data_IF_929822462724
#
_entry.id   IF_929822462724
#
_cell.length_a   1.000
_cell.length_b   1.000
_cell.length_c   1.000
_cell.angle_alpha   90.00
_cell.angle_beta   90.00
_cell.angle_gamma   90.00
#
_symmetry.space_group_name_H-M   'P 1'
#
loop_
_entity.id
_entity.type
_entity.pdbx_description
1 polymer ?
#
# COMPACT_ATOMS: atom_id res chain seq x y z
N UNK A 1 -22.79 -16.02 -13.22
CA UNK A 1 -21.57 -15.57 -12.33
C UNK A 1 -21.51 -16.13 -10.58
N UNK A 2 -20.01 -16.77 -10.72
CA UNK A 2 -20.08 -17.85 -9.72
C UNK A 2 -19.57 -16.94 -9.08
N UNK A 3 -19.89 -17.18 -7.52
CA UNK A 3 -19.66 -16.58 -6.39
C UNK A 3 -18.21 -17.24 -5.35
N UNK A 4 -17.46 -17.25 -4.56
CA UNK A 4 -16.63 -18.16 -4.24
C UNK A 4 -16.41 -17.09 -2.57
N UNK A 5 -16.61 -18.07 -1.63
CA UNK A 5 -16.06 -17.76 0.05
C UNK A 5 -14.86 -17.01 -0.19
N UNK A 6 -14.50 -16.09 0.93
CA UNK A 6 -12.86 -15.76 1.27
C UNK A 6 -12.45 -16.72 0.93
N UNK A 7 -12.38 -17.94 1.77
CA UNK A 7 -11.74 -19.03 1.78
C UNK A 7 -11.06 -19.33 0.46
N UNK A 8 -12.28 -19.40 -0.03
CA UNK A 8 -12.06 -20.31 -1.72
C UNK A 8 -11.65 -19.38 -2.05
N UNK A 9 -11.59 -18.24 -2.25
CA UNK A 9 -11.76 -17.12 -2.74
C UNK A 9 -10.21 -16.79 -2.74
N UNK A 10 -9.75 -17.12 -1.64
CA UNK A 10 -7.84 -16.70 -1.17
C UNK A 10 -7.12 -17.68 -1.63
N UNK A 11 -7.37 -18.92 -1.54
CA UNK A 11 -6.68 -20.07 -2.22
C UNK A 11 -6.83 -20.02 -4.21
N UNK A 12 -7.65 -19.79 -4.36
CA UNK A 12 -7.64 -19.33 -6.07
C UNK A 12 -6.58 -18.14 -6.27
N UNK A 13 -6.75 -16.82 -5.35
CA UNK A 13 -5.66 -15.79 -5.50
C UNK A 13 -4.31 -15.83 -4.94
N UNK A 14 -4.31 -17.28 -4.69
CA UNK A 14 -3.04 -17.46 -3.78
C UNK A 14 -2.22 -16.07 -3.13
N UNK A 15 -3.56 -15.73 -2.15
CA UNK A 15 -2.93 -15.29 -0.61
C UNK A 15 -3.66 -15.99 0.01
N UNK A 16 -3.13 -15.18 1.63
CA UNK A 16 -3.80 -15.41 2.83
C UNK A 16 -4.87 -15.32 3.21
N UNK A 17 -6.06 -16.07 3.43
CA UNK A 17 -7.23 -15.70 4.12
C UNK A 17 -7.35 -14.18 4.75
N UNK A 18 -6.39 -14.08 5.77
CA UNK A 18 -5.82 -12.78 5.89
C UNK A 18 -5.80 -11.87 5.36
N UNK A 19 -4.71 -11.65 4.63
CA UNK A 19 -4.60 -10.48 3.27
C UNK A 19 -6.16 -10.09 2.77
N UNK A 20 -6.31 -11.17 2.33
CA UNK A 20 -7.43 -10.69 1.53
C UNK A 20 -8.76 -10.52 2.05
N UNK A 21 -9.08 -10.98 3.67
CA UNK A 21 -9.71 -10.03 4.33
C UNK A 21 -9.87 -8.48 4.30
N UNK A 22 -8.31 -8.44 4.77
CA UNK A 22 -7.81 -6.80 4.65
C UNK A 22 -8.67 -6.31 3.43
N UNK A 23 -7.98 -7.03 2.22
CA UNK A 23 -8.34 -6.26 1.18
C UNK A 23 -9.94 -5.95 0.86
N UNK A 24 -10.78 -6.88 0.90
CA UNK A 24 -11.94 -6.64 1.06
C UNK A 24 -12.35 -5.56 2.18
N UNK A 25 -12.01 -5.68 3.59
CA UNK A 25 -12.68 -4.57 4.71
C UNK A 25 -11.88 -3.31 4.19
N UNK A 26 -10.56 -3.46 3.13
CA UNK A 26 -10.40 -1.91 2.98
C UNK A 26 -11.12 -1.36 1.80
N UNK A 27 -12.48 -1.92 0.82
CA UNK A 27 -13.34 -1.33 0.02
C UNK A 27 -12.34 -1.66 -0.77
N UNK A 28 -11.15 -2.69 -1.03
CA UNK A 28 -10.47 -2.77 -2.66
C UNK A 28 -11.38 -3.73 -3.63
N UNK A 29 -12.43 -4.30 -3.24
CA UNK A 29 -12.87 -5.11 -4.25
C UNK A 29 -14.26 -4.84 -4.31
N UNK A 30 -14.70 -3.91 -5.12
CA UNK A 30 -16.40 -3.32 -5.38
C UNK A 30 -17.45 -4.55 -5.71
N UNK A 31 -16.73 -4.99 -6.53
CA UNK A 31 -17.25 -6.54 -6.96
C UNK A 31 -17.80 -7.38 -5.65
N UNK A 32 -17.39 -7.17 -4.15
CA UNK A 32 -17.69 -7.93 -3.30
C UNK A 32 -18.98 -8.13 -2.22
N UNK A 33 -19.74 -9.24 -2.18
CA UNK A 33 -21.02 -9.09 -2.20
C UNK A 33 -21.24 -9.76 -0.53
N UNK A 34 -22.15 -9.21 0.37
CA UNK A 34 -22.11 -10.20 1.51
C UNK A 34 -24.08 -10.28 1.39
N UNK A 35 -23.82 -11.85 1.67
CA UNK A 35 -24.84 -13.00 1.92
C UNK A 35 -24.82 -12.99 3.53
N UNK A 36 -25.47 -11.98 4.08
CA UNK A 36 -25.38 -11.92 5.87
C UNK A 36 -23.84 -11.37 5.97
N UNK A 37 -23.51 -12.15 6.80
CA UNK A 37 -22.13 -11.94 7.86
C UNK A 37 -20.93 -12.52 6.86
N UNK A 38 -21.40 -13.11 5.71
CA UNK A 38 -20.29 -13.78 4.98
C UNK A 38 -19.62 -12.73 4.01
N UNK A 39 -18.86 -12.30 3.81
CA UNK A 39 -18.43 -11.72 1.75
C UNK A 39 -18.13 -12.73 0.97
N UNK A 40 -17.99 -13.01 -0.09
CA UNK A 40 -18.05 -13.47 -1.68
C UNK A 40 -17.47 -12.74 -2.13
N UNK A 41 -16.72 -12.86 -3.18
CA UNK A 41 -16.62 -12.38 -4.52
C UNK A 41 -16.48 -13.30 -5.66
N UNK A 42 -16.56 -13.11 -6.79
CA UNK A 42 -16.49 -13.13 -7.94
C UNK A 42 -15.27 -14.06 -8.04
N UNK A 43 -15.52 -15.25 -8.71
CA UNK A 43 -14.48 -16.01 -8.98
C UNK A 43 -13.83 -15.08 -10.09
N UNK A 44 -14.00 -14.74 -10.87
CA UNK A 44 -13.04 -14.00 -11.90
C UNK A 44 -12.43 -13.06 -11.70
N UNK A 45 -12.92 -12.51 -10.43
CA UNK A 45 -12.22 -11.21 -9.79
C UNK A 45 -10.79 -12.04 -8.95
N UNK A 46 -11.31 -13.33 -8.40
CA UNK A 46 -10.06 -14.02 -7.96
C UNK A 46 -8.75 -14.43 -8.99
N UNK A 47 -9.04 -14.97 -10.10
CA UNK A 47 -8.19 -14.52 -11.10
C UNK A 47 -7.44 -13.52 -11.43
N UNK A 48 -8.18 -12.76 -11.68
CA UNK A 48 -7.93 -11.60 -12.06
C UNK A 48 -6.98 -10.83 -10.61
N UNK A 49 -7.37 -10.51 -9.40
CA UNK A 49 -6.21 -10.86 -8.12
C UNK A 49 -4.85 -11.34 -8.33
N UNK A 50 -5.07 -12.90 -8.63
CA UNK A 50 -3.96 -14.01 -8.76
C UNK A 50 -3.01 -13.53 -10.13
N UNK A 51 -3.58 -12.94 -11.24
CA UNK A 51 -2.28 -12.97 -12.46
C UNK A 51 -1.91 -10.97 -11.72
N UNK A 52 -2.49 -10.27 -10.89
CA UNK A 52 -1.20 -9.12 -10.52
C UNK A 52 0.08 -9.57 -11.03
N UNK A 53 0.53 -9.07 -11.56
CA UNK A 53 2.16 -9.34 -11.57
C UNK A 53 2.92 -8.25 -10.61
N UNK A 54 4.02 -9.12 -10.78
CA UNK A 54 5.33 -8.43 -9.39
C UNK A 54 5.59 -6.94 -10.04
N UNK A 55 5.95 -6.49 -8.59
CA UNK A 55 6.78 -5.15 -9.04
C UNK A 55 8.57 -5.30 -9.46
N UNK A 56 8.73 -5.19 -10.53
CA UNK A 56 9.79 -5.24 -11.38
C UNK A 56 10.93 -4.50 -10.53
N UNK A 57 11.44 -4.29 -9.40
CA UNK A 57 12.05 -3.35 -8.59
C UNK A 57 13.05 -2.33 -9.19
N UNK A 58 13.99 -3.67 -10.14
CA UNK A 58 15.26 -3.22 -10.83
C UNK A 58 15.01 -2.13 -11.76
N UNK A 59 13.61 -2.65 -12.45
CA UNK A 59 13.44 -1.12 -13.31
C UNK A 59 12.62 -0.36 -13.21
N UNK A 60 11.72 -0.35 -11.87
CA UNK A 60 11.05 0.52 -11.48
C UNK A 60 11.59 1.63 -10.97
N UNK A 61 12.64 1.23 -10.43
CA UNK A 61 13.40 3.05 -9.49
C UNK A 61 14.06 3.68 -10.70
N UNK A 62 14.26 4.63 -10.05
CA UNK A 62 14.95 5.60 -10.73
C UNK A 62 16.75 5.09 -10.95
N UNK A 63 17.28 5.22 -11.73
CA UNK A 63 18.64 4.73 -11.38
C UNK A 63 19.52 5.59 -10.51
N UNK A 64 19.32 6.45 -10.02
CA UNK A 64 20.19 7.09 -8.81
C UNK A 64 20.10 6.32 -7.88
N UNK A 65 19.28 5.37 -7.32
CA UNK A 65 18.92 5.15 -6.08
C UNK A 65 20.21 3.93 -5.99
N UNK A 66 21.53 4.14 -5.19
CA UNK A 66 22.60 3.83 -4.48
C UNK A 66 21.79 2.80 -3.78
N UNK A 67 21.17 2.26 -3.63
CA UNK A 67 20.75 1.26 -2.42
C UNK A 67 20.69 -0.39 -3.20
N UNK A 68 20.59 -0.93 -2.11
CA UNK A 68 19.92 -2.54 -2.26
C UNK A 68 19.17 -3.33 -2.27
N UNK A 69 18.23 -1.94 -1.26
CA UNK A 69 16.28 -2.47 -1.00
C UNK A 69 15.56 -1.01 -0.93
N UNK A 70 14.27 -0.79 -1.28
CA UNK A 70 13.63 0.05 -1.31
C UNK A 70 12.52 -0.50 -0.07
N UNK A 71 12.36 0.73 0.55
CA UNK A 71 11.50 0.71 1.89
C UNK A 71 10.06 0.52 1.31
N UNK A 72 9.36 -0.31 1.97
CA UNK A 72 7.63 -0.21 1.94
C UNK A 72 7.27 -0.04 2.79
N UNK A 73 5.96 0.81 3.01
CA UNK A 73 4.83 0.82 3.99
C UNK A 73 4.09 -0.11 4.22
N UNK A 74 3.86 -1.19 4.96
CA UNK A 74 2.91 -1.89 5.41
C UNK A 74 2.00 -1.47 5.87
N UNK A 75 0.50 -1.50 5.74
CA UNK A 75 -0.88 -1.11 6.39
C UNK A 75 -1.45 -1.98 6.54
N UNK A 76 -2.39 -1.41 7.48
CA UNK A 76 -3.48 -2.46 7.63
C UNK A 76 -4.96 -1.22 7.02
N UNK A 77 -6.20 -1.93 7.07
CA UNK A 77 -7.51 -1.50 7.10
C UNK A 77 -7.46 -0.21 7.78
N UNK A 78 -7.78 0.72 7.02
CA UNK A 78 -7.86 2.06 7.81
C UNK A 78 -8.84 2.08 8.96
N UNK A 79 -8.01 2.64 10.48
CA UNK A 79 -8.66 2.93 11.67
C UNK A 79 -9.07 4.21 12.13
N UNK A 80 -9.95 5.13 12.57
CA UNK A 80 -9.89 6.51 13.32
C UNK A 80 -8.77 5.97 14.49
N UNK A 81 -8.29 7.41 14.46
CA UNK A 81 -7.18 7.41 15.73
C UNK A 81 -7.32 8.88 16.54
N UNK A 82 -6.92 8.61 17.80
CA UNK A 82 -7.48 10.29 18.67
C UNK A 82 -5.78 10.45 18.31
N UNK A 83 -5.60 11.25 17.29
CA UNK A 83 -4.59 11.62 16.71
C UNK A 83 -4.58 13.03 16.60
N UNK A 84 -4.11 14.11 16.70
CA UNK A 84 -4.14 15.56 16.22
C UNK A 84 -3.74 15.42 14.98
N UNK A 85 -2.59 14.99 14.42
CA UNK A 85 -2.49 15.06 13.24
C UNK A 85 -3.03 14.34 12.00
N UNK A 86 -3.37 13.12 12.38
CA UNK A 86 -4.15 12.46 11.75
C UNK A 86 -5.48 12.14 12.03
N UNK A 87 -6.50 12.00 11.09
CA UNK A 87 -7.47 11.38 11.33
C UNK A 87 -7.88 10.09 11.57
N UNK A 88 -6.69 9.11 10.51
CA UNK A 88 -6.88 7.67 10.50
C UNK A 88 -5.35 7.21 10.31
N UNK A 89 -5.01 5.93 10.70
CA UNK A 89 -4.44 5.10 10.35
C UNK A 89 -4.20 3.82 9.32
N UNK A 90 -3.63 3.98 8.77
CA UNK A 90 -3.54 2.80 7.42
C UNK A 90 -4.46 3.03 6.12
N UNK A 91 -5.47 2.17 5.27
CA UNK A 91 -5.73 2.28 3.76
C UNK A 91 -7.30 1.76 3.87
N UNK A 92 -8.42 2.71 3.55
CA UNK A 92 -9.51 2.52 3.04
C UNK A 92 -9.49 3.05 1.26
N UNK A 93 -9.98 2.53 0.62
CA UNK A 93 -10.29 2.99 -0.77
C UNK A 93 -11.67 4.10 -1.09
N UNK A 94 -12.34 4.15 0.68
CA UNK A 94 -13.66 5.28 0.24
C UNK A 94 -12.83 6.61 1.32
N UNK A 95 -11.16 6.71 1.24
CA UNK A 95 -10.60 7.56 1.88
C UNK A 95 -10.10 8.52 1.02
N UNK A 96 -10.48 10.07 1.47
CA UNK A 96 -9.86 10.98 0.22
C UNK A 96 -8.35 11.48 0.12
N UNK A 97 -8.10 11.79 -0.48
CA UNK A 97 -6.91 11.59 -1.17
C UNK A 97 -5.44 12.29 0.40
N UNK A 98 -6.64 13.81 0.29
CA UNK A 98 -5.79 14.08 1.77
C UNK A 98 -5.74 13.01 2.92
N UNK A 99 -6.82 12.87 3.14
CA UNK A 99 -6.89 11.91 4.17
C UNK A 99 -5.96 10.52 4.18
N UNK A 100 -6.02 9.84 2.78
CA UNK A 100 -5.14 9.28 2.81
C UNK A 100 -3.53 9.31 2.51
N UNK A 101 -3.35 11.10 2.47
CA UNK A 101 -1.99 11.27 2.30
C UNK A 101 -1.20 11.53 4.32
N UNK A 102 -2.42 11.65 4.92
CA UNK A 102 -2.30 11.55 6.13
C UNK A 102 -2.29 10.88 6.99
N UNK A 103 -2.84 9.75 6.39
CA UNK A 103 -2.83 8.73 7.31
C UNK A 103 -1.30 7.55 6.83
N UNK A 104 -0.92 8.12 5.85
CA UNK A 104 0.52 7.06 4.70
C UNK A 104 1.52 7.85 5.58
N UNK A 105 1.52 9.12 5.40
CA UNK A 105 3.20 10.15 5.54
C UNK A 105 3.78 9.83 6.73
N UNK A 106 3.02 9.24 7.85
CA UNK A 106 4.15 9.18 9.36
C UNK A 106 3.67 8.97 10.45
N UNK A 107 4.31 9.43 11.51
CA UNK A 107 4.66 8.42 12.60
C UNK A 107 4.83 6.95 12.49
N UNK A 108 6.01 6.78 11.64
CA UNK A 108 6.16 5.40 11.49
C UNK A 108 7.49 4.93 12.17
N UNK A 109 7.62 4.07 12.50
CA UNK A 109 9.30 3.55 13.36
C UNK A 109 10.11 2.98 11.95
N UNK A 110 11.29 3.37 11.53
CA UNK A 110 11.81 3.01 10.06
C UNK A 110 13.44 3.91 10.21
N UNK A 111 13.97 3.79 9.52
CA UNK A 111 15.54 4.72 8.56
C UNK A 111 15.15 5.82 8.23
N UNK A 112 14.40 7.01 8.86
CA UNK A 112 14.23 7.85 7.33
C UNK A 112 15.41 8.22 6.76
N UNK A 113 16.67 8.33 6.46
CA UNK A 113 17.28 8.59 5.21
C UNK A 113 17.65 7.93 4.12
N UNK A 114 16.98 6.30 4.74
CA UNK A 114 17.22 5.27 3.48
C UNK A 114 15.90 5.51 2.54
N UNK A 115 14.91 5.79 3.12
CA UNK A 115 13.43 6.61 3.05
C UNK A 115 13.81 7.20 2.10
N UNK A 116 14.53 8.56 2.60
CA UNK A 116 14.58 9.89 2.00
C UNK A 116 15.92 10.04 0.55
N UNK A 117 16.33 8.82 0.75
CA UNK A 117 17.36 8.32 -0.20
C UNK A 117 16.40 7.29 -2.02
N UNK A 118 15.60 6.62 -1.29
CA UNK A 118 15.35 6.15 -2.43
C UNK A 118 13.77 6.98 -3.02
N UNK A 119 13.71 8.46 -2.66
CA UNK A 119 12.56 9.44 -2.69
C UNK A 119 11.13 9.44 -2.87
N UNK A 120 11.05 7.36 -2.70
CA UNK A 120 9.82 6.79 -3.16
C UNK A 120 9.76 5.66 -1.71
N UNK A 121 8.24 6.09 -1.45
CA UNK A 121 7.81 4.82 -0.99
C UNK A 121 6.59 4.12 -1.25
N UNK A 122 6.59 2.98 -1.36
CA UNK A 122 5.33 1.77 -2.09
C UNK A 122 4.70 1.89 -0.51
N UNK A 123 3.00 1.85 -0.95
CA UNK A 123 2.58 1.47 0.44
C UNK A 123 1.48 0.16 -0.22
N UNK A 124 1.67 -0.94 1.09
CA UNK A 124 1.21 -2.07 0.68
C UNK A 124 0.22 -2.87 2.01
N UNK A 125 -0.61 -3.02 1.26
CA UNK A 125 -2.12 -3.78 1.75
C UNK A 125 -2.15 -5.11 1.71
N UNK A 126 -2.15 -6.34 2.56
CA UNK A 126 -2.23 -7.50 1.59
C UNK A 126 -1.27 -7.94 1.12
N UNK A 127 -0.33 -7.19 0.44
CA UNK A 127 0.96 -7.69 -0.45
C UNK A 127 0.90 -7.41 -1.30
N UNK A 128 -0.37 -5.97 -1.84
CA UNK A 128 0.01 -5.31 -2.99
C UNK A 128 0.09 -4.00 -3.00
N UNK A 129 0.69 -2.90 -3.81
CA UNK A 129 0.78 -1.77 -3.60
C UNK A 129 -0.82 -1.32 -3.92
N UNK A 130 -0.93 -0.49 -2.48
CA UNK A 130 -2.65 0.21 -2.69
C UNK A 130 -1.84 1.80 -2.89
N UNK A 131 -0.96 1.98 -2.54
CA UNK A 131 -0.42 3.99 -2.84
C UNK A 131 1.23 4.07 -3.29
N UNK A 132 1.41 4.96 -3.96
CA UNK A 132 3.07 5.31 -4.07
C UNK A 132 2.67 6.70 -3.10
N UNK A 133 3.81 7.03 -2.30
CA UNK A 133 4.40 8.50 -1.50
C UNK A 133 5.69 9.10 -2.29
N UNK A 134 5.67 9.62 -2.88
CA UNK A 134 7.31 10.48 -3.41
C UNK A 134 7.31 12.07 -2.45
N UNK A 135 8.56 13.17 -3.27
CA UNK A 135 8.83 13.91 -2.29
C UNK A 135 9.09 14.05 -1.02
N UNK A 136 10.00 12.85 -0.31
CA UNK A 136 10.09 12.19 0.63
C UNK A 136 11.47 12.60 1.41
N UNK A 137 11.70 13.80 0.99
CA UNK A 137 13.36 14.49 1.31
C UNK A 137 13.25 15.61 2.73
N UNK A 138 12.22 15.57 3.03
CA UNK A 138 12.47 16.03 5.13
C UNK A 138 11.68 15.10 5.55
N UNK A 139 12.05 14.93 6.79
CA UNK A 139 10.94 14.63 8.00
C UNK A 139 11.19 15.22 9.59
N UNK A 140 10.30 14.92 10.19
CA UNK A 140 9.72 15.38 11.39
C UNK A 140 10.29 14.20 12.26
N UNK A 141 10.68 13.75 13.82
CA UNK A 141 10.90 13.11 14.19
C UNK A 141 10.46 13.19 15.89
N UNK A 142 9.95 12.18 16.51
CA UNK A 142 9.16 12.16 17.72
C UNK A 142 9.47 10.78 18.41
N UNK A 143 9.66 11.13 19.59
CA UNK A 143 9.73 10.29 20.85
C UNK A 143 8.32 10.34 21.46
N UNK A 144 7.65 8.97 20.99
CA UNK A 144 6.40 8.61 21.74
C UNK A 144 6.52 8.19 23.25
N UNK A 145 5.34 8.24 23.79
CA UNK A 145 5.07 7.90 25.46
C UNK A 145 5.75 6.04 25.26
N UNK A 146 5.60 5.53 24.70
CA UNK A 146 5.87 3.89 24.67
C UNK A 146 7.76 4.14 24.15
N UNK A 147 8.24 4.88 23.79
CA UNK A 147 9.26 5.16 24.22
C UNK A 147 10.22 5.03 22.57
N UNK A 148 9.25 5.04 21.53
CA UNK A 148 9.56 4.64 20.41
C UNK A 148 9.70 6.48 19.51
N UNK A 149 10.76 6.00 18.85
CA UNK A 149 11.25 6.78 17.44
C UNK A 149 10.48 6.47 16.55
N UNK A 150 9.66 7.60 16.02
CA UNK A 150 8.80 8.00 15.27
C UNK A 150 9.04 8.81 14.08
N UNK A 151 8.90 8.54 12.62
CA UNK A 151 8.85 9.69 11.91
C UNK A 151 8.09 9.65 10.87
N UNK A 152 7.70 10.76 10.71
CA UNK A 152 6.69 12.12 9.55
C UNK A 152 7.70 12.61 8.57
N UNK A 153 6.99 12.54 7.51
CA UNK A 153 7.75 12.73 6.30
C UNK A 153 7.03 14.05 5.13
N UNK A 154 7.23 14.92 4.77
CA UNK A 154 6.99 15.44 3.92
C UNK A 154 6.86 14.68 2.65
N UNK A 155 5.55 14.56 2.05
CA UNK A 155 5.33 13.70 0.98
C UNK A 155 4.10 14.13 0.39
N UNK A 156 4.16 13.70 -0.60
CA UNK A 156 3.15 13.81 -2.42
C UNK A 156 2.75 12.68 -2.29
N UNK A 157 1.32 12.55 -2.74
CA UNK A 157 0.66 11.35 -2.82
C UNK A 157 1.01 10.88 -4.51
N UNK A 158 1.91 10.23 -5.13
CA UNK A 158 1.74 9.88 -6.03
C UNK A 158 0.38 9.63 -7.10
N UNK A 159 -0.31 8.50 -6.29
CA UNK A 159 -1.34 8.00 -7.11
C UNK A 159 -1.54 6.55 -5.90
N UNK A 160 -3.16 6.33 -6.22
CA UNK A 160 -3.30 5.12 -5.27
C UNK A 160 -5.02 4.16 -5.97
N UNK A 161 -4.80 3.05 -5.54
CA UNK A 161 -5.84 2.47 -6.01
C UNK A 161 -7.24 2.28 -5.46
N UNK A 162 -8.52 2.72 -6.10
CA UNK A 162 -9.34 2.37 -5.30
C UNK A 162 -9.76 1.05 -5.70
N UNK A 163 -9.85 0.38 -6.71
CA UNK A 163 -9.95 -0.88 -6.57
C UNK A 163 -9.02 -1.98 -7.04
N UNK A 164 -8.64 -3.17 -6.40
CA UNK A 164 -7.76 -4.00 -6.85
C UNK A 164 -8.85 -4.98 -8.22
N UNK A 165 -9.56 -5.23 -8.51
CA UNK A 165 -9.95 -5.75 -9.55
C UNK A 165 -9.90 -5.29 -11.00
N UNK A 166 -10.09 -4.16 -11.13
CA UNK A 166 -9.83 -3.02 -12.15
C UNK A 166 -8.80 -2.36 -12.14
N UNK A 167 -8.23 -2.38 -11.44
CA UNK A 167 -6.69 -1.66 -10.99
C UNK A 167 -6.91 -0.16 -11.56
N UNK A 168 -8.42 0.53 -11.23
CA UNK A 168 -8.45 2.07 -10.91
C UNK A 168 -7.49 2.66 -10.40
N UNK A 169 -6.32 2.96 -11.37
CA UNK A 169 -5.59 4.01 -10.47
C UNK A 169 -5.70 5.41 -10.53
N UNK A 170 -5.56 5.90 -9.23
CA UNK A 170 -6.06 7.29 -9.30
C UNK A 170 -4.98 7.86 -9.29
N UNK A 171 -4.50 8.69 -10.29
CA UNK A 171 -2.95 9.11 -10.01
C UNK A 171 -3.53 10.51 -9.92
N UNK A 172 -2.65 11.64 -8.83
CA UNK A 172 -3.06 12.33 -8.22
C UNK A 172 -1.95 13.40 -9.83
N UNK A 173 -2.87 14.82 -9.85
CA UNK A 173 -1.97 15.83 -10.59
C UNK A 173 -0.58 15.64 -10.09
N UNK A 174 0.79 15.41 -11.12
CA UNK A 174 1.86 15.59 -10.06
C UNK A 174 2.93 15.99 -11.60
N UNK A 175 4.05 15.23 -10.98
CA UNK A 175 4.80 15.26 -12.30
C UNK A 175 5.06 13.94 -13.13
N UNK A 176 5.49 14.24 -14.69
CA UNK A 176 5.56 12.53 -15.29
C UNK A 176 6.25 11.69 -14.70
N UNK A 177 7.13 11.99 -13.73
CA UNK A 177 7.65 11.09 -12.72
C UNK A 177 6.59 10.02 -11.83
N UNK A 178 6.34 11.00 -10.98
CA UNK A 178 5.16 10.67 -10.29
C UNK A 178 4.47 9.70 -10.80
N UNK A 179 3.68 10.12 -11.91
CA UNK A 179 3.11 9.47 -12.71
C UNK A 179 3.38 7.85 -13.37
N UNK A 180 4.71 8.15 -14.04
CA UNK A 180 5.59 6.95 -13.80
C UNK A 180 5.62 5.67 -12.72
N UNK A 181 5.95 6.38 -11.55
CA UNK A 181 6.09 5.56 -10.75
C UNK A 181 4.60 4.71 -10.33
N UNK A 182 3.71 5.88 -10.00
CA UNK A 182 2.13 5.29 -10.09
C UNK A 182 2.23 3.96 -10.92
N UNK A 183 2.41 3.88 -12.30
CA UNK A 183 1.81 3.02 -13.44
C UNK A 183 2.87 1.84 -12.77
N UNK A 184 3.90 2.01 -12.92
CA UNK A 184 4.96 0.75 -12.78
C UNK A 184 4.79 0.31 -11.00
N UNK A 185 4.01 0.57 -10.29
CA UNK A 185 3.91 0.26 -8.88
C UNK A 185 2.60 -0.60 -8.53
N UNK A 186 1.47 0.60 -8.53
CA UNK A 186 -0.21 0.59 -8.21
C UNK A 186 -0.48 -0.82 -8.50
N UNK A 187 -1.28 -1.42 -8.05
CA UNK A 187 -2.05 -2.98 -8.02
C UNK A 187 -1.43 -4.34 -8.08
N UNK A 188 0.17 -3.75 -8.36
CA UNK A 188 1.13 -4.95 -8.41
C UNK A 188 1.48 -5.82 -7.33
N UNK A 189 1.88 -6.88 -7.13
CA UNK A 189 2.71 -7.37 -6.18
C UNK A 189 3.64 -7.16 -5.42
N UNK A 190 4.15 -6.55 -4.33
CA UNK A 190 5.02 -6.32 -3.61
C UNK A 190 5.25 -7.37 -2.40
N UNK A 191 5.68 -8.56 -2.44
CA UNK A 191 5.84 -9.19 -0.91
C UNK A 191 7.49 -8.46 0.04
N UNK A 192 6.84 -8.61 0.71
CA UNK A 192 7.84 -7.70 1.96
C UNK A 192 7.83 -8.25 3.43
N UNK A 193 9.11 -8.90 3.77
CA UNK A 193 9.44 -9.85 5.01
C UNK A 193 10.29 -8.84 6.06
N UNK A 194 9.07 -8.63 7.22
CA UNK A 194 9.79 -7.95 8.37
C UNK A 194 8.72 -8.15 9.52
N UNK A 195 9.30 -7.20 10.51
CA UNK A 195 8.63 -7.23 11.83
C UNK A 195 7.51 -6.03 12.33
N UNK A 196 7.67 -4.89 11.48
CA UNK A 196 7.75 -3.42 11.33
C UNK A 196 6.64 -3.02 10.51
N UNK A 197 6.51 -1.36 10.91
CA UNK A 197 5.12 -0.93 9.56
C UNK A 197 6.38 -0.84 7.93
N UNK A 198 7.64 -0.43 8.35
CA UNK A 198 8.34 -0.54 7.23
C UNK A 198 9.02 -1.91 7.49
N UNK A 199 9.05 -2.24 5.87
CA UNK A 199 9.54 -3.09 5.33
C UNK A 199 11.10 -2.73 4.60
N UNK A 200 12.34 -3.48 4.12
CA UNK A 200 13.30 -3.02 3.28
C UNK A 200 13.16 -4.12 2.63
N UNK A 201 12.97 -4.34 1.39
CA UNK A 201 12.91 -5.17 0.73
C UNK A 201 13.97 -5.26 -0.64
N UNK A 202 14.91 -6.32 -0.92
CA UNK A 202 15.87 -6.15 -1.80
C UNK A 202 15.54 -6.01 -3.39
N UNK A 203 16.58 -4.93 -3.78
CA UNK A 203 16.27 -4.61 -5.03
C UNK A 203 17.51 -5.67 -5.66
N UNK A 204 16.67 -7.46 -6.17
CA UNK A 204 17.34 -8.13 -6.53
C UNK A 204 17.73 -7.84 -7.99
N UNK A 205 18.82 -8.10 -8.98
CA UNK A 205 18.79 -8.34 -10.37
C UNK A 205 17.87 -9.57 -11.10
#
# INVERSE_FOLDING_TARGET
>A
MTFLTLRQAAIRSDITFAALQKIVSAGLISAATSNGDKPSIPADVAERIRARTTVPLHRALPTTIDGTSVAVLRVSVATPVPDNDRRFIGFHADLTPGELLEALRGWWVGKPEKIARAGILPVTLGGFVVAVLTGLNSWETKLTDDGLVRHRFDARLAGYISDLDMATNMVMIGSDADLRIADQFLGKRLKSTSGGPIAYVPIAD
#
